data_IF_185446830781
#
_entry.id   IF_185446830781
#
_cell.length_a   1.000
_cell.length_b   1.000
_cell.length_c   1.000
_cell.angle_alpha   90.00
_cell.angle_beta   90.00
_cell.angle_gamma   90.00
#
_symmetry.space_group_name_H-M   'P 1'
#
loop_
_entity.id
_entity.type
_entity.pdbx_description
1 polymer ?
#
# COMPACT_ATOMS: atom_id res chain seq x y z
N UNK A 1 22.62 23.42 16.92
CA UNK A 1 22.73 22.01 15.78
C UNK A 1 21.31 21.48 15.76
N UNK A 2 21.71 21.08 14.50
CA UNK A 2 19.52 20.58 14.20
C UNK A 2 19.00 19.33 14.95
N UNK A 3 17.93 19.54 15.35
CA UNK A 3 17.47 18.45 16.34
C UNK A 3 17.35 17.31 15.59
N UNK A 4 18.35 16.61 15.71
CA UNK A 4 18.32 15.19 14.77
C UNK A 4 17.25 14.24 15.16
N UNK A 5 17.16 14.15 16.64
CA UNK A 5 15.75 13.40 17.32
C UNK A 5 14.46 13.04 16.92
N UNK A 6 14.26 14.57 16.66
CA UNK A 6 12.77 15.04 16.37
C UNK A 6 12.65 14.92 14.93
N UNK A 7 13.47 14.58 14.18
CA UNK A 7 13.28 14.09 12.48
C UNK A 7 13.11 12.72 12.60
N UNK A 8 14.05 12.36 13.72
CA UNK A 8 13.67 10.79 13.75
C UNK A 8 12.18 10.27 14.48
N UNK A 9 11.86 10.91 15.35
CA UNK A 9 10.62 10.98 15.71
C UNK A 9 9.44 11.01 14.91
N UNK A 10 9.86 11.94 14.07
CA UNK A 10 8.96 12.45 13.55
C UNK A 10 8.61 11.69 11.51
N UNK A 11 10.01 10.79 11.57
CA UNK A 11 9.82 9.73 10.43
C UNK A 11 8.94 8.50 11.02
N UNK A 12 9.45 8.03 12.27
CA UNK A 12 8.83 7.06 12.63
C UNK A 12 7.27 7.21 12.71
N UNK A 13 6.92 7.94 13.47
CA UNK A 13 5.61 8.40 13.71
C UNK A 13 4.69 8.24 11.88
N UNK A 14 5.58 8.88 11.41
CA UNK A 14 5.11 8.81 9.79
C UNK A 14 4.95 7.77 9.16
N UNK A 15 5.73 6.81 9.56
CA UNK A 15 6.33 5.29 8.57
C UNK A 15 4.89 4.57 9.31
N UNK A 16 4.97 4.75 10.78
CA UNK A 16 3.79 3.60 11.42
C UNK A 16 2.38 4.26 11.33
N UNK A 17 2.14 5.37 11.31
CA UNK A 17 0.86 5.95 10.80
C UNK A 17 0.43 5.33 9.49
N UNK A 18 1.16 5.38 8.49
CA UNK A 18 1.07 4.47 7.00
C UNK A 18 1.40 2.99 7.18
N UNK A 19 1.42 2.24 7.97
CA UNK A 19 1.63 1.06 7.72
C UNK A 19 0.52 0.85 8.55
N UNK A 20 0.25 0.73 9.32
CA UNK A 20 -0.59 0.63 10.54
C UNK A 20 -2.41 1.26 9.73
N UNK A 21 -2.31 1.98 9.11
CA UNK A 21 -3.64 2.37 8.38
C UNK A 21 -3.69 1.57 6.94
N UNK A 22 -2.54 0.85 6.50
CA UNK A 22 -2.50 -0.13 5.24
C UNK A 22 -2.87 -0.99 6.26
N UNK A 23 -2.90 -1.65 7.19
CA UNK A 23 -3.06 -2.93 7.91
C UNK A 23 -4.92 -2.96 7.92
N UNK A 24 -5.58 -1.89 8.14
CA UNK A 24 -6.93 -1.58 8.53
C UNK A 24 -7.84 -3.22 8.08
N UNK A 25 -8.79 -3.73 8.80
CA UNK A 25 -9.58 -4.61 7.95
C UNK A 25 -8.45 -6.17 7.57
N UNK A 26 -7.45 -5.97 7.55
CA UNK A 26 -6.44 -7.28 7.38
C UNK A 26 -7.05 -8.67 7.89
N UNK A 27 -7.75 -9.63 7.16
CA UNK A 27 -7.79 -10.77 7.61
C UNK A 27 -7.38 -12.09 7.58
N UNK A 28 -7.66 -13.13 8.48
CA UNK A 28 -6.32 -14.23 8.71
C UNK A 28 -6.88 -15.13 7.33
N UNK A 29 -7.08 -14.95 5.84
CA UNK A 29 -7.39 -15.51 4.60
C UNK A 29 -5.68 -14.51 4.62
N UNK A 30 -6.11 -13.45 4.07
CA UNK A 30 -5.13 -12.40 3.30
C UNK A 30 -3.86 -12.43 4.07
N UNK A 31 -3.55 -12.60 5.65
CA UNK A 31 -2.32 -12.72 6.70
C UNK A 31 -2.01 -13.64 5.64
N UNK A 32 -2.43 -15.05 5.92
CA UNK A 32 -1.77 -16.38 5.51
C UNK A 32 -1.47 -16.72 3.91
N UNK A 33 -2.28 -15.38 3.09
CA UNK A 33 -2.16 -16.00 1.61
C UNK A 33 -0.36 -15.85 1.17
N UNK A 34 -0.05 -16.65 -0.30
CA UNK A 34 1.12 -16.65 -0.24
C UNK A 34 0.80 -16.08 -2.02
N UNK A 35 1.87 -15.20 -2.19
CA UNK A 35 1.67 -14.62 -3.75
C UNK A 35 2.32 -15.16 -4.52
N UNK A 36 2.63 -16.14 -4.62
CA UNK A 36 3.59 -17.51 -5.20
C UNK A 36 3.53 -18.42 -4.83
N UNK A 37 4.34 -19.52 -5.78
CA UNK A 37 4.31 -20.57 -4.88
C UNK A 37 5.49 -21.18 -4.51
N UNK A 38 5.60 -21.80 -2.83
CA UNK A 38 7.18 -21.93 -2.40
C UNK A 38 7.34 -19.99 -2.10
N UNK A 39 6.14 -19.08 -1.63
CA UNK A 39 6.41 -18.28 -0.65
C UNK A 39 6.85 -18.83 1.01
N UNK A 40 7.57 -17.74 1.55
CA UNK A 40 8.39 -17.87 2.81
C UNK A 40 6.90 -17.50 3.30
N UNK A 41 6.57 -18.21 4.55
CA UNK A 41 5.63 -17.45 5.26
C UNK A 41 5.80 -18.21 6.96
N UNK A 42 4.49 -17.71 7.95
CA UNK A 42 4.27 -18.63 9.11
C UNK A 42 3.96 -19.82 8.75
N UNK A 43 4.32 -21.18 9.10
CA UNK A 43 3.27 -22.73 8.94
C UNK A 43 2.89 -23.33 10.30
N UNK A 44 2.15 -23.82 10.30
CA UNK A 44 2.41 -25.08 10.98
C UNK A 44 3.12 -26.21 11.28
N UNK A 45 3.73 -26.80 11.30
CA UNK A 45 4.61 -27.48 11.26
C UNK A 45 3.93 -29.26 12.03
N UNK A 46 4.20 -30.24 11.16
CA UNK A 46 4.01 -31.62 11.88
C UNK A 46 4.12 -31.89 12.76
N UNK A 47 4.57 -31.17 14.25
CA UNK A 47 4.86 -30.98 15.55
C UNK A 47 3.94 -30.48 15.96
N UNK A 48 2.97 -29.17 15.31
CA UNK A 48 1.81 -28.77 15.93
C UNK A 48 2.47 -27.26 16.05
N UNK A 49 3.75 -27.05 16.07
CA UNK A 49 4.45 -25.65 15.98
C UNK A 49 4.52 -25.22 14.83
N UNK A 50 3.85 -23.41 14.98
CA UNK A 50 4.25 -22.59 14.57
C UNK A 50 5.66 -21.71 14.21
N UNK A 51 6.44 -21.90 13.14
CA UNK A 51 7.33 -21.58 12.70
C UNK A 51 7.47 -20.55 11.84
N UNK A 52 7.90 -19.07 11.29
CA UNK A 52 8.28 -18.62 9.90
C UNK A 52 9.36 -19.47 9.71
N UNK A 53 9.18 -19.10 8.33
CA UNK A 53 10.77 -19.82 7.10
C UNK A 53 11.64 -19.18 6.91
N UNK A 54 12.73 -19.23 7.45
CA UNK A 54 14.24 -18.96 7.57
C UNK A 54 15.15 -19.79 7.03
N UNK A 55 16.01 -19.45 5.80
CA UNK A 55 17.88 -20.60 5.97
C UNK A 55 18.70 -19.55 5.87
N UNK A 56 19.62 -20.41 6.22
CA UNK A 56 21.29 -19.22 6.13
C UNK A 56 22.20 -20.28 5.00
N UNK A 57 22.94 -19.82 4.15
CA UNK A 57 22.68 -18.43 3.40
C UNK A 57 21.39 -18.74 2.57
N UNK A 58 20.81 -17.23 2.44
CA UNK A 58 19.77 -17.44 1.82
C UNK A 58 19.82 -17.36 0.26
N UNK A 59 18.51 -18.29 -0.23
CA UNK A 59 18.57 -18.66 -1.40
C UNK A 59 18.58 -17.52 -2.82
N UNK A 60 19.17 -17.65 -3.80
CA UNK A 60 19.54 -16.84 -4.57
C UNK A 60 18.78 -17.29 -6.18
N UNK A 61 17.69 -17.21 -6.35
CA UNK A 61 16.41 -15.58 -5.96
C UNK A 61 16.28 -16.34 -4.94
N UNK A 62 15.84 -14.76 -3.94
CA UNK A 62 15.51 -14.78 -2.55
C UNK A 62 13.48 -15.49 -3.17
N UNK A 63 13.08 -16.32 -2.17
CA UNK A 63 11.53 -16.61 -2.15
C UNK A 63 10.61 -15.17 -2.46
N UNK A 64 9.39 -15.29 -2.89
CA UNK A 64 8.42 -14.16 -2.36
C UNK A 64 8.22 -14.34 -0.56
N UNK A 65 7.62 -13.65 -0.10
CA UNK A 65 7.24 -13.56 1.20
C UNK A 65 5.54 -13.69 1.20
N UNK A 66 4.95 -14.08 2.10
CA UNK A 66 3.39 -13.69 2.72
C UNK A 66 3.57 -12.37 3.64
N UNK A 67 2.35 -12.02 3.89
CA UNK A 67 1.95 -10.56 4.92
C UNK A 67 2.30 -11.32 6.44
N UNK A 68 2.30 -13.11 6.39
CA UNK A 68 2.58 -12.93 7.87
C UNK A 68 4.14 -13.27 8.36
N UNK A 69 5.37 -13.90 6.80
CA UNK A 69 5.90 -13.32 7.33
C UNK A 69 6.85 -11.91 7.65
N UNK A 70 6.39 -11.73 7.03
CA UNK A 70 6.89 -9.74 6.94
C UNK A 70 6.19 -9.31 7.78
N UNK A 71 4.87 -9.13 8.30
CA UNK A 71 4.72 -8.90 9.93
C UNK A 71 5.51 -9.34 11.16
N UNK A 72 5.51 -10.54 10.96
CA UNK A 72 7.06 -11.29 11.97
C UNK A 72 7.86 -10.86 11.66
N UNK A 73 8.66 -10.55 11.01
CA UNK A 73 9.78 -9.85 10.72
C UNK A 73 10.14 -8.79 11.24
N UNK A 74 9.15 -7.75 11.06
CA UNK A 74 8.61 -6.38 11.76
C UNK A 74 8.75 -6.62 13.25
N UNK A 75 8.09 -7.59 13.81
CA UNK A 75 7.67 -7.93 15.56
C UNK A 75 9.14 -8.32 15.56
N UNK A 76 9.72 -9.17 14.95
CA UNK A 76 10.89 -9.50 15.96
C UNK A 76 12.12 -8.27 15.65
N UNK A 77 12.18 -7.50 14.69
CA UNK A 77 12.95 -6.29 14.98
C UNK A 77 12.49 -5.33 16.16
N UNK A 78 11.69 -4.72 15.50
CA UNK A 78 11.11 -4.07 16.79
C UNK A 78 11.08 -4.85 18.45
N UNK A 79 10.93 -5.64 18.56
CA UNK A 79 9.99 -6.44 19.76
C UNK A 79 11.40 -6.98 20.88
N UNK A 80 12.64 -6.91 19.92
CA UNK A 80 14.03 -7.51 20.50
C UNK A 80 14.55 -6.58 21.52
N UNK A 81 15.21 -7.19 22.45
CA UNK A 81 16.04 -6.36 23.26
C UNK A 81 17.35 -5.44 22.74
N UNK A 82 17.72 -5.80 21.48
CA UNK A 82 18.35 -5.22 20.74
C UNK A 82 18.81 -3.78 20.66
N UNK A 83 17.65 -3.24 20.71
CA UNK A 83 16.92 -1.66 21.07
C UNK A 83 17.79 -1.01 21.82
N UNK A 84 16.92 -1.40 23.18
CA UNK A 84 17.33 -0.87 24.54
C UNK A 84 18.94 -0.81 25.01
N UNK A 85 19.81 -2.14 24.52
CA UNK A 85 21.27 -2.26 24.49
C UNK A 85 22.18 -1.66 23.39
N UNK A 86 21.68 -1.74 22.63
CA UNK A 86 22.33 -0.71 21.48
C UNK A 86 22.02 1.05 21.61
N UNK A 87 20.84 1.43 22.19
CA UNK A 87 21.11 2.46 22.75
C UNK A 87 21.42 2.92 24.41
N UNK A 88 21.69 1.94 24.76
CA UNK A 88 22.43 2.05 26.01
C UNK A 88 20.93 2.96 27.08
N UNK A 89 20.05 1.84 27.35
CA UNK A 89 18.77 2.47 27.81
C UNK A 89 18.71 0.92 28.63
N UNK A 90 17.57 1.25 29.52
CA UNK A 90 16.94 0.58 30.10
C UNK A 90 16.24 0.10 29.73
N UNK A 91 15.92 -2.07 29.82
CA UNK A 91 14.65 -2.60 29.42
C UNK A 91 13.29 -2.03 29.71
N UNK A 92 12.56 -1.97 28.62
CA UNK A 92 11.05 -1.34 28.62
C UNK A 92 10.07 -2.83 28.16
N UNK A 93 9.69 -3.39 28.96
CA UNK A 93 8.81 -4.62 29.47
C UNK A 93 9.35 -5.60 28.34
N UNK A 94 8.56 -6.74 28.52
CA UNK A 94 9.01 -8.31 27.84
C UNK A 94 9.52 -8.54 26.23
N UNK A 95 11.02 -9.24 26.32
CA UNK A 95 11.26 -8.94 24.61
C UNK A 95 10.01 -10.04 24.27
N UNK A 96 9.98 -9.82 23.06
CA UNK A 96 9.48 -10.78 21.55
C UNK A 96 10.58 -10.86 20.44
N UNK A 97 10.24 -11.93 19.76
CA UNK A 97 10.61 -12.21 18.74
C UNK A 97 12.07 -13.24 19.32
N UNK A 98 13.24 -13.25 17.99
CA UNK A 98 14.02 -14.20 18.45
C UNK A 98 15.02 -14.56 20.12
N UNK A 99 15.02 -12.74 20.44
CA UNK A 99 15.12 -12.94 21.98
C UNK A 99 14.51 -13.77 23.22
N UNK A 100 12.82 -13.89 22.72
CA UNK A 100 12.15 -14.63 23.23
C UNK A 100 12.53 -16.00 23.81
N UNK A 101 12.08 -16.83 24.64
CA UNK A 101 12.08 -17.89 24.84
C UNK A 101 10.45 -18.68 24.03
N UNK A 102 11.49 -19.62 22.95
CA UNK A 102 10.49 -20.22 22.38
C UNK A 102 9.84 -18.83 21.35
N UNK A 103 10.25 -17.84 20.86
CA UNK A 103 9.33 -17.25 19.40
C UNK A 103 8.10 -17.74 18.97
N UNK A 104 7.11 -17.78 19.31
CA UNK A 104 6.08 -18.38 18.53
C UNK A 104 5.60 -17.23 17.45
N UNK A 105 5.37 -17.06 15.89
CA UNK A 105 4.80 -16.11 15.63
C UNK A 105 3.77 -15.96 15.56
N UNK A 106 3.02 -14.82 15.57
CA UNK A 106 1.55 -14.77 15.21
C UNK A 106 0.47 -15.95 14.43
N UNK A 107 -0.77 -16.28 14.52
CA UNK A 107 -1.14 -17.58 14.05
C UNK A 107 -2.33 -16.59 13.15
N UNK A 108 -2.83 -15.58 13.70
CA UNK A 108 -3.82 -14.79 13.16
C UNK A 108 -3.49 -13.37 12.74
N UNK A 109 -4.39 -12.72 12.07
CA UNK A 109 -4.09 -11.48 11.37
C UNK A 109 -4.33 -10.83 13.20
N UNK A 110 -5.15 -10.61 13.57
CA UNK A 110 -5.41 -10.35 15.01
C UNK A 110 -4.20 -10.18 15.92
N UNK A 111 -3.91 -11.40 16.36
CA UNK A 111 -2.43 -11.65 17.06
C UNK A 111 -1.21 -10.70 16.14
N UNK A 112 -1.18 -11.05 14.86
CA UNK A 112 -0.32 -10.51 14.47
C UNK A 112 -0.06 -8.43 14.64
N UNK A 113 -1.42 -8.24 14.32
CA UNK A 113 -1.76 -6.93 15.01
C UNK A 113 -1.35 -6.33 16.48
N UNK A 114 -1.95 -7.17 17.54
CA UNK A 114 -1.15 -7.10 18.71
C UNK A 114 -0.28 -6.88 19.18
N UNK A 115 0.61 -7.96 18.82
CA UNK A 115 2.29 -7.76 18.97
C UNK A 115 2.96 -7.21 18.12
N UNK A 116 2.22 -6.52 16.97
CA UNK A 116 3.13 -5.39 16.51
C UNK A 116 3.16 -3.93 16.61
N UNK A 117 1.86 -3.93 17.31
CA UNK A 117 1.34 -2.75 18.22
C UNK A 117 2.39 -2.67 19.74
N UNK A 118 2.59 -4.06 19.89
CA UNK A 118 3.02 -3.49 21.79
C UNK A 118 4.96 -3.66 20.68
N UNK A 119 5.12 -4.21 20.09
CA UNK A 119 6.53 -4.16 19.07
C UNK A 119 7.01 -2.73 19.03
N UNK A 120 5.60 -1.76 17.99
CA UNK A 120 6.46 -0.42 18.01
C UNK A 120 6.14 0.34 19.33
N UNK A 121 5.48 0.20 20.60
CA UNK A 121 4.89 0.75 21.27
C UNK A 121 6.27 0.71 22.27
N UNK A 122 7.54 -0.21 22.36
CA UNK A 122 8.60 -0.58 22.85
C UNK A 122 9.59 0.20 22.22
N UNK A 123 9.58 -0.27 20.95
CA UNK A 123 10.67 1.00 19.90
C UNK A 123 10.44 2.77 20.51
N UNK A 124 9.38 2.77 20.01
CA UNK A 124 8.88 4.47 20.39
C UNK A 124 8.85 5.06 21.64
N UNK A 125 8.86 3.83 22.66
CA UNK A 125 9.56 4.66 23.92
C UNK A 125 11.02 4.22 23.76
N UNK A 126 11.72 3.75 23.37
CA UNK A 126 12.97 3.82 23.38
C UNK A 126 13.72 5.18 22.54
N UNK A 127 13.04 5.26 21.12
CA UNK A 127 13.43 6.37 20.97
C UNK A 127 12.98 7.82 21.20
N UNK A 128 12.04 7.21 22.33
CA UNK A 128 11.43 8.88 23.39
C UNK A 128 12.57 8.89 24.22
N UNK A 129 13.42 7.94 24.91
CA UNK A 129 14.24 7.84 25.80
C UNK A 129 15.81 8.48 25.50
N UNK A 130 16.06 8.00 24.02
CA UNK A 130 17.70 8.48 23.89
C UNK A 130 17.53 10.15 23.65
N UNK A 131 18.67 10.23 24.12
CA UNK A 131 19.14 11.81 24.32
C UNK A 131 19.88 12.33 22.84
N UNK A 132 19.96 13.46 22.28
CA UNK A 132 20.73 13.81 21.42
C UNK A 132 22.35 13.68 21.03
N UNK A 133 22.78 13.93 22.11
CA UNK A 133 23.85 13.48 23.04
C UNK A 133 24.45 11.98 22.47
N UNK A 134 23.44 11.16 23.20
CA UNK A 134 23.84 9.73 23.22
C UNK A 134 23.52 8.82 21.67
N UNK A 135 22.76 9.48 20.78
CA UNK A 135 22.53 9.53 19.51
C UNK A 135 24.30 9.74 18.74
N UNK A 136 24.83 10.95 19.14
CA UNK A 136 26.03 10.96 18.50
C UNK A 136 27.27 9.86 18.43
N UNK A 137 26.68 9.16 20.08
CA UNK A 137 27.96 8.07 20.59
C UNK A 137 27.67 6.93 19.45
N UNK A 138 29.08 6.15 19.82
CA UNK A 138 29.26 4.36 19.07
C UNK A 138 28.40 3.25 20.17
N UNK A 139 27.69 2.53 18.82
CA UNK A 139 26.98 1.66 19.85
C UNK A 139 28.12 0.54 20.74
N UNK A 140 29.21 0.57 20.68
CA UNK A 140 30.34 0.12 21.86
C UNK A 140 30.00 -1.48 21.17
N UNK A 141 30.74 -2.50 22.39
CA UNK A 141 31.00 -3.78 22.06
C UNK A 141 29.79 -4.59 21.60
N UNK A 142 28.97 -4.26 22.79
CA UNK A 142 27.49 -5.10 22.21
C UNK A 142 27.56 -5.08 21.18
N UNK A 143 27.63 -4.39 19.95
CA UNK A 143 27.25 -4.41 18.78
C UNK A 143 27.97 -5.00 17.86
N UNK A 144 29.00 -5.78 18.46
CA UNK A 144 29.54 -6.51 17.73
C UNK A 144 30.14 -6.06 16.48
N UNK A 145 29.75 -6.61 15.32
CA UNK A 145 30.29 -5.81 13.54
C UNK A 145 30.20 -4.54 13.95
N UNK A 146 28.93 -4.45 14.06
CA UNK A 146 28.90 -3.03 14.24
C UNK A 146 29.29 -1.98 15.16
N UNK A 147 30.04 -2.04 16.37
CA UNK A 147 30.19 -1.43 17.02
C UNK A 147 31.09 -0.32 16.82
N UNK A 148 31.52 -0.10 15.55
CA UNK A 148 32.00 1.36 15.96
C UNK A 148 30.65 2.44 14.69
N UNK A 149 30.06 1.94 14.64
CA UNK A 149 28.84 2.59 14.13
C UNK A 149 28.21 3.55 15.59
N UNK A 150 27.63 4.81 15.01
CA UNK A 150 26.80 5.21 15.71
C UNK A 150 25.60 4.77 15.94
N UNK A 151 24.63 5.17 17.33
CA UNK A 151 23.50 5.11 17.70
C UNK A 151 22.71 5.50 16.66
N UNK A 152 22.83 7.04 16.26
CA UNK A 152 21.98 7.39 14.82
C UNK A 152 21.91 6.13 13.85
N UNK A 153 22.76 5.46 13.91
CA UNK A 153 22.97 4.78 12.45
C UNK A 153 22.27 3.76 12.61
N UNK A 154 22.03 3.08 14.12
CA UNK A 154 21.29 1.92 14.30
C UNK A 154 19.74 2.29 14.09
N UNK A 155 19.36 3.48 14.67
CA UNK A 155 18.16 4.23 14.53
C UNK A 155 17.56 4.41 12.97
N UNK A 156 18.35 5.12 11.96
CA UNK A 156 18.10 5.24 10.95
C UNK A 156 17.83 3.60 10.38
N UNK A 157 18.42 2.57 10.73
CA UNK A 157 18.90 1.07 9.99
C UNK A 157 17.35 0.19 10.68
N UNK A 158 16.47 0.89 11.89
CA UNK A 158 15.46 0.44 11.89
C UNK A 158 14.00 1.35 11.20
N UNK A 159 14.45 2.14 10.83
CA UNK A 159 13.30 3.67 10.22
C UNK A 159 13.66 2.74 8.78
N UNK A 160 14.58 2.37 8.28
CA UNK A 160 14.83 1.69 6.80
C UNK A 160 13.72 0.49 7.07
N UNK A 161 13.86 -0.31 7.69
CA UNK A 161 13.25 -1.64 7.90
C UNK A 161 11.70 -1.55 7.98
N UNK A 162 11.19 -0.21 8.58
CA UNK A 162 9.88 -0.14 8.65
C UNK A 162 9.35 0.52 7.21
N UNK A 163 10.20 1.38 6.72
CA UNK A 163 9.81 1.54 5.27
C UNK A 163 9.43 0.80 4.16
N UNK A 164 10.78 -0.28 4.17
CA UNK A 164 10.92 -1.37 3.60
C UNK A 164 9.91 -2.20 3.39
N UNK A 165 9.75 -2.36 4.63
CA UNK A 165 8.97 -3.73 4.41
C UNK A 165 7.26 -3.17 4.92
N UNK A 166 6.48 -2.14 5.33
CA UNK A 166 5.73 -1.36 5.15
C UNK A 166 5.64 -1.23 3.93
N UNK A 167 6.23 -0.80 2.92
CA UNK A 167 6.44 -0.67 1.62
C UNK A 167 5.44 -1.83 0.92
N UNK A 168 6.47 -3.02 0.89
CA UNK A 168 6.24 -4.55 0.74
C UNK A 168 4.92 -4.68 1.09
N UNK A 169 4.37 -5.02 2.28
CA UNK A 169 3.53 -5.12 3.11
C UNK A 169 1.67 -4.77 2.41
N UNK A 170 2.03 -3.26 1.70
CA UNK A 170 1.49 -2.39 1.08
C UNK A 170 1.29 -2.81 0.07
N UNK A 171 2.24 -3.33 -0.51
CA UNK A 171 2.29 -3.91 -1.93
C UNK A 171 1.44 -5.15 -1.92
N UNK A 172 1.77 -6.17 -1.03
CA UNK A 172 0.98 -7.65 -0.82
C UNK A 172 -0.39 -7.30 -0.75
N UNK A 173 -0.88 -6.53 0.53
CA UNK A 173 -2.07 -6.00 0.74
C UNK A 173 -2.91 -5.28 -0.82
N UNK A 174 -2.36 -4.60 -1.99
CA UNK A 174 -2.74 -4.54 -3.01
C UNK A 174 -2.78 -5.62 -3.81
N UNK A 175 -1.74 -6.83 -4.06
CA UNK A 175 -1.76 -7.46 -5.11
C UNK A 175 -2.95 -8.69 -4.23
N UNK A 176 -2.93 -8.93 -2.92
CA UNK A 176 -4.18 -9.18 -2.48
C UNK A 176 -5.53 -8.71 -2.69
N UNK A 177 -6.11 -7.84 -2.68
CA UNK A 177 -7.47 -7.26 -3.07
C UNK A 177 -6.86 -7.14 -4.76
N UNK A 178 -6.19 -7.22 -5.29
CA UNK A 178 -6.58 -7.27 -7.13
C UNK A 178 -6.89 -8.81 -7.18
N UNK A 179 -6.60 -9.65 -6.68
CA UNK A 179 -6.57 -11.33 -7.28
C UNK A 179 -8.08 -11.55 -6.72
N UNK A 180 -8.49 -10.94 -5.60
CA UNK A 180 -9.64 -11.20 -4.49
C UNK A 180 -10.56 -10.25 -4.47
N UNK A 181 -11.25 -9.50 -5.59
CA UNK A 181 -11.62 -8.28 -5.30
C UNK A 181 -13.00 -8.81 -4.83
N UNK A 182 -13.44 -8.15 -3.89
CA UNK A 182 -14.79 -8.44 -3.35
C UNK A 182 -15.71 -7.37 -3.73
N UNK A 183 -16.90 -8.53 -3.43
CA UNK A 183 -18.23 -8.01 -4.35
C UNK A 183 -18.04 -7.01 -5.67
N UNK A 184 -17.17 -7.23 -6.74
CA UNK A 184 -16.83 -6.68 -7.62
C UNK A 184 -17.64 -7.74 -8.61
N UNK A 185 -18.21 -6.78 -9.63
CA UNK A 185 -19.03 -7.58 -10.79
C UNK A 185 -17.97 -8.19 -11.62
N UNK A 186 -17.70 -9.57 -11.96
CA UNK A 186 -17.24 -10.51 -12.90
C UNK A 186 -16.34 -10.03 -14.11
N UNK A 187 -17.62 -9.06 -14.90
CA UNK A 187 -17.17 -7.89 -16.04
C UNK A 187 -16.23 -7.15 -15.84
N UNK A 188 -16.27 -6.46 -13.85
CA UNK A 188 -15.68 -5.35 -13.90
C UNK A 188 -14.23 -5.60 -13.64
N UNK A 189 -14.09 -6.58 -12.92
CA UNK A 189 -12.95 -7.74 -12.55
C UNK A 189 -12.02 -7.89 -13.64
N UNK A 190 -12.65 -8.55 -14.83
CA UNK A 190 -12.04 -8.47 -15.89
C UNK A 190 -11.40 -7.69 -16.87
N UNK A 191 -12.31 -6.79 -16.65
CA UNK A 191 -11.89 -5.36 -17.43
C UNK A 191 -10.43 -4.70 -16.18
N UNK A 192 -10.64 -4.57 -15.27
CA UNK A 192 -9.57 -4.51 -14.57
C UNK A 192 -8.03 -5.11 -14.84
N UNK A 193 -8.06 -6.45 -14.94
CA UNK A 193 -7.19 -7.01 -15.97
C UNK A 193 -6.97 -7.01 -16.93
N UNK A 194 -7.47 -6.02 -18.12
CA UNK A 194 -7.18 -5.86 -19.49
C UNK A 194 -8.18 -6.35 -20.30
N UNK A 195 -9.03 -7.48 -19.92
CA UNK A 195 -9.92 -8.15 -20.93
C UNK A 195 -10.93 -7.27 -21.68
N UNK A 196 -10.43 -7.08 -23.17
CA UNK A 196 -11.02 -6.16 -23.93
C UNK A 196 -12.44 -7.13 -24.40
N UNK A 197 -12.35 -8.45 -24.30
CA UNK A 197 -13.67 -9.35 -24.20
C UNK A 197 -14.99 -8.67 -24.12
N UNK A 198 -15.06 -8.27 -22.52
CA UNK A 198 -15.84 -7.88 -22.17
C UNK A 198 -17.09 -6.62 -22.49
N UNK A 199 -15.96 -5.60 -23.22
CA UNK A 199 -16.76 -4.80 -24.08
C UNK A 199 -17.87 -5.64 -25.20
N UNK A 200 -17.58 -7.13 -25.62
CA UNK A 200 -18.75 -7.30 -26.49
C UNK A 200 -19.74 -8.23 -25.89
N UNK A 201 -19.37 -8.55 -24.04
CA UNK A 201 -20.18 -9.10 -23.26
C UNK A 201 -21.36 -8.23 -22.83
N UNK A 202 -21.33 -7.07 -22.87
CA UNK A 202 -21.96 -6.30 -22.34
C UNK A 202 -23.56 -6.21 -22.40
N UNK A 203 -24.25 -6.90 -23.58
CA UNK A 203 -25.93 -6.98 -23.99
C UNK A 203 -26.50 -8.03 -22.66
N UNK A 204 -27.37 -7.46 -21.95
CA UNK A 204 -27.87 -8.03 -20.62
C UNK A 204 -27.49 -7.95 -19.45
N UNK A 205 -26.50 -7.20 -19.31
CA UNK A 205 -25.88 -6.23 -18.31
C UNK A 205 -26.65 -5.47 -17.73
N UNK A 206 -26.78 -5.37 -16.74
CA UNK A 206 -28.04 -4.05 -16.41
C UNK A 206 -26.85 -2.92 -16.17
N UNK A 207 -27.86 -1.86 -16.14
CA UNK A 207 -26.86 -0.21 -16.49
C UNK A 207 -26.28 0.10 -15.00
N UNK A 208 -26.20 -0.21 -14.29
CA UNK A 208 -25.46 0.29 -13.04
C UNK A 208 -24.16 -0.74 -13.12
N UNK A 209 -24.10 -1.91 -13.39
CA UNK A 209 -22.88 -2.84 -13.67
C UNK A 209 -22.12 -2.07 -14.90
N UNK A 210 -22.54 -1.40 -16.00
CA UNK A 210 -22.03 -1.45 -17.39
C UNK A 210 -21.66 0.22 -17.02
N UNK A 211 -21.91 1.37 -15.96
CA UNK A 211 -21.53 2.56 -15.69
C UNK A 211 -20.15 2.31 -14.92
N UNK A 212 -20.64 1.22 -13.68
CA UNK A 212 -19.51 0.57 -12.73
C UNK A 212 -18.05 -0.08 -13.83
N UNK A 213 -18.42 -0.71 -14.88
CA UNK A 213 -17.18 -1.00 -15.54
C UNK A 213 -16.52 0.34 -16.34
N UNK A 214 -17.64 1.56 -16.88
CA UNK A 214 -17.06 2.34 -17.72
C UNK A 214 -16.20 3.34 -16.44
N UNK A 215 -16.52 3.37 -15.42
CA UNK A 215 -15.99 3.87 -14.37
C UNK A 215 -14.57 3.72 -14.44
N UNK A 216 -14.34 2.07 -13.92
CA UNK A 216 -13.15 1.44 -13.58
C UNK A 216 -12.17 1.48 -14.71
N UNK A 217 -12.97 1.41 -16.04
CA UNK A 217 -12.01 1.66 -17.02
C UNK A 217 -11.30 2.73 -17.09
N UNK A 218 -11.94 4.23 -16.80
CA UNK A 218 -11.87 5.40 -16.77
C UNK A 218 -10.54 5.43 -15.96
N UNK A 219 -10.56 4.98 -14.25
CA UNK A 219 -9.97 5.18 -13.00
C UNK A 219 -8.23 4.89 -13.75
N UNK A 220 -8.51 3.12 -14.14
CA UNK A 220 -7.59 2.66 -14.85
C UNK A 220 -6.43 2.87 -15.62
N UNK A 221 -6.89 3.78 -16.19
CA UNK A 221 -6.73 4.63 -17.82
C UNK A 221 -6.71 3.33 -19.12
N UNK A 222 -7.64 2.74 -18.87
CA UNK A 222 -7.77 1.81 -19.73
C UNK A 222 -9.05 2.39 -21.04
N UNK A 223 -8.54 3.16 -21.67
CA UNK A 223 -8.41 4.61 -22.45
C UNK A 223 -9.25 3.07 -24.06
N UNK A 224 -9.03 2.63 -24.52
CA UNK A 224 -9.44 1.59 -25.08
C UNK A 224 -10.33 1.01 -24.65
N UNK A 225 -10.53 0.47 -23.54
CA UNK A 225 -11.86 -0.40 -23.43
C UNK A 225 -12.98 0.76 -22.85
N UNK A 226 -12.83 1.84 -22.54
CA UNK A 226 -13.45 3.05 -22.18
C UNK A 226 -14.13 3.00 -23.84
N UNK A 227 -13.23 3.55 -24.69
CA UNK A 227 -13.79 3.53 -26.34
C UNK A 227 -14.66 2.33 -26.98
N UNK A 228 -14.22 1.47 -26.75
CA UNK A 228 -14.86 -0.36 -26.71
C UNK A 228 -16.56 -0.05 -26.07
N UNK A 229 -16.77 0.42 -24.67
CA UNK A 229 -17.88 0.44 -24.32
C UNK A 229 -18.46 1.62 -24.92
N UNK A 230 -18.15 2.92 -25.57
CA UNK A 230 -19.02 3.98 -25.68
C UNK A 230 -19.45 3.60 -27.43
N UNK A 231 -18.53 3.10 -27.87
CA UNK A 231 -19.37 2.31 -28.96
C UNK A 231 -19.98 1.07 -29.23
N UNK A 232 -20.22 0.06 -28.26
CA UNK A 232 -21.36 -0.68 -28.21
C UNK A 232 -22.50 -0.23 -27.43
N UNK A 233 -22.23 1.18 -27.02
CA UNK A 233 -23.78 1.52 -26.58
C UNK A 233 -23.85 2.06 -25.01
N UNK A 234 -22.64 1.74 -24.56
CA UNK A 234 -22.75 1.81 -22.67
C UNK A 234 -23.31 3.27 -22.70
N UNK A 235 -23.94 3.93 -21.81
CA UNK A 235 -24.07 5.00 -21.48
C UNK A 235 -22.86 5.64 -20.57
N UNK A 236 -22.80 6.85 -20.78
CA UNK A 236 -21.85 7.40 -19.98
C UNK A 236 -22.47 7.71 -18.59
N UNK A 237 -21.50 7.82 -17.39
CA UNK A 237 -21.89 7.94 -16.37
C UNK A 237 -21.81 9.38 -15.84
N UNK A 238 -23.16 10.00 -15.75
CA UNK A 238 -23.11 11.41 -15.71
C UNK A 238 -23.29 12.13 -13.82
N UNK A 239 -23.44 11.03 -13.29
CA UNK A 239 -22.62 11.55 -11.59
C UNK A 239 -21.18 10.97 -10.67
N UNK A 240 -20.51 11.46 -10.12
CA UNK A 240 -19.51 11.75 -9.11
C UNK A 240 -18.25 11.92 -10.20
N UNK A 241 -17.32 11.31 -10.19
CA UNK A 241 -15.97 11.67 -11.03
C UNK A 241 -16.17 10.55 -11.87
N UNK A 242 -16.44 11.36 -13.09
CA UNK A 242 -16.98 10.53 -14.45
C UNK A 242 -15.30 10.30 -14.91
N UNK A 243 -15.23 9.07 -16.15
CA UNK A 243 -14.71 9.35 -17.03
C UNK A 243 -14.13 10.25 -17.90
N UNK A 244 -15.15 11.24 -18.12
CA UNK A 244 -14.93 12.18 -18.46
C UNK A 244 -13.99 13.28 -17.91
N UNK A 245 -14.08 13.36 -16.70
CA UNK A 245 -13.15 14.01 -15.83
C UNK A 245 -11.21 13.30 -15.67
N UNK A 246 -11.80 12.05 -16.00
CA UNK A 246 -9.94 10.96 -15.40
C UNK A 246 -9.54 11.36 -16.99
N UNK A 247 -10.31 11.18 -18.60
CA UNK A 247 -9.65 11.54 -19.30
C UNK A 247 -9.11 12.45 -19.96
N UNK A 248 -10.09 14.25 -19.27
CA UNK A 248 -9.75 15.34 -19.69
C UNK A 248 -8.26 15.52 -19.03
N UNK A 249 -8.12 14.77 -17.55
CA UNK A 249 -6.51 15.17 -16.64
C UNK A 249 -5.33 14.30 -17.27
N UNK A 250 -6.14 13.23 -17.55
CA UNK A 250 -5.14 12.25 -18.45
C UNK A 250 -4.38 13.05 -19.70
N UNK A 251 -5.05 13.82 -20.58
CA UNK A 251 -4.92 14.93 -21.56
C UNK A 251 -5.23 13.63 -23.16
N UNK A 252 -6.08 12.84 -22.63
CA UNK A 252 -6.90 12.28 -24.03
C UNK A 252 -8.03 12.56 -24.63
N UNK A 253 -7.56 13.24 -25.48
CA UNK A 253 -8.45 14.32 -25.76
C UNK A 253 -9.10 13.52 -27.10
N UNK A 254 -8.91 12.55 -27.85
CA UNK A 254 -9.83 11.70 -28.38
C UNK A 254 -10.91 10.93 -27.81
N UNK A 255 -10.34 10.76 -26.73
CA UNK A 255 -11.86 9.71 -25.45
C UNK A 255 -12.49 11.41 -24.80
N UNK A 256 -12.00 12.31 -24.64
CA UNK A 256 -12.52 12.85 -23.85
C UNK A 256 -13.66 13.68 -24.93
N UNK A 257 -13.27 13.99 -26.68
CA UNK A 257 -14.39 14.54 -27.86
C UNK A 257 -15.38 13.20 -27.74
N UNK A 258 -14.79 11.16 -27.74
CA UNK A 258 -15.77 10.27 -27.98
C UNK A 258 -16.91 10.11 -26.90
N UNK A 259 -16.60 10.72 -25.45
CA UNK A 259 -17.39 10.83 -24.72
C UNK A 259 -18.54 12.01 -24.16
N UNK A 260 -17.89 13.01 -24.94
CA UNK A 260 -18.99 14.21 -24.73
C UNK A 260 -19.50 14.01 -26.45
N UNK A 261 -19.25 13.68 -27.38
CA UNK A 261 -20.35 13.37 -28.53
C UNK A 261 -21.20 12.30 -28.41
N UNK A 262 -21.44 11.75 -27.20
CA UNK A 262 -21.67 10.25 -26.63
C UNK A 262 -22.74 11.16 -25.22
N UNK A 263 -23.03 11.98 -24.86
CA UNK A 263 -23.64 13.04 -24.06
C UNK A 263 -23.06 12.98 -22.81
N UNK A 264 -21.82 12.62 -22.73
CA UNK A 264 -20.98 13.25 -21.20
C UNK A 264 -20.87 15.04 -21.15
N UNK A 265 -21.42 14.90 -19.80
CA UNK A 265 -21.82 16.11 -19.04
C UNK A 265 -20.61 17.00 -18.78
N UNK A 266 -20.19 17.81 -19.98
CA UNK A 266 -18.73 19.04 -19.48
C UNK A 266 -18.52 19.83 -18.37
N UNK A 267 -19.85 19.77 -17.59
CA UNK A 267 -20.30 20.62 -16.86
C UNK A 267 -19.94 20.43 -14.90
N UNK A 268 -20.16 18.80 -15.27
CA UNK A 268 -20.45 18.17 -14.58
C UNK A 268 -19.46 18.25 -13.58
N UNK A 269 -19.89 18.01 -11.89
CA UNK A 269 -18.69 18.46 -10.81
C UNK A 269 -18.00 17.34 -10.13
N UNK A 270 -16.83 16.77 -9.99
CA UNK A 270 -16.53 15.68 -9.46
C UNK A 270 -16.65 15.92 -7.75
N UNK A 271 -17.27 15.16 -6.91
CA UNK A 271 -17.49 15.19 -5.52
C UNK A 271 -16.29 15.63 -4.60
N UNK A 272 -14.94 15.81 -4.75
CA UNK A 272 -14.15 15.69 -3.97
C UNK A 272 -13.48 17.18 -3.92
N UNK A 273 -13.32 17.67 -5.38
CA UNK A 273 -13.01 18.99 -5.51
C UNK A 273 -13.96 19.80 -6.13
N UNK A 274 -14.85 19.57 -6.40
CA UNK A 274 -15.99 20.39 -6.90
C UNK A 274 -15.53 21.22 -8.36
N UNK A 275 -14.95 20.13 -9.02
CA UNK A 275 -14.10 20.67 -10.47
C UNK A 275 -14.56 20.26 -11.65
N UNK A 276 -15.23 20.73 -12.63
CA UNK A 276 -15.46 20.16 -13.56
C UNK A 276 -14.43 19.71 -14.63
N UNK A 277 -14.65 18.91 -15.83
CA UNK A 277 -13.28 18.22 -16.24
C UNK A 277 -12.35 19.09 -17.04
N UNK A 278 -12.73 20.00 -17.15
CA UNK A 278 -11.63 21.55 -18.10
C UNK A 278 -10.66 21.58 -16.50
N UNK A 279 -11.37 22.18 -15.53
CA UNK A 279 -10.08 22.40 -14.01
C UNK A 279 -9.35 21.21 -13.99
N UNK A 280 -9.70 20.00 -14.06
CA UNK A 280 -8.83 18.89 -13.92
C UNK A 280 -7.77 18.91 -15.26
N UNK A 281 -7.99 18.63 -16.73
CA UNK A 281 -7.16 19.05 -17.10
C UNK A 281 -6.43 20.53 -17.26
N UNK A 282 -6.73 21.74 -16.93
CA UNK A 282 -5.84 22.92 -16.37
C UNK A 282 -5.13 22.70 -15.52
N UNK A 283 -5.33 22.20 -13.98
CA UNK A 283 -4.65 21.60 -13.46
C UNK A 283 -3.50 20.62 -13.70
N UNK A 284 -3.46 19.97 -14.44
CA UNK A 284 -3.02 18.52 -14.76
C UNK A 284 -1.95 18.78 -16.30
N UNK A 285 -2.17 20.54 -16.84
CA UNK A 285 -1.41 20.91 -17.99
C UNK A 285 -1.94 20.47 -19.29
N UNK A 286 -2.88 19.80 -19.49
CA UNK A 286 -3.13 18.96 -20.44
C UNK A 286 -3.99 20.32 -21.60
N UNK A 287 -2.87 21.14 -22.28
CA UNK A 287 -3.69 22.26 -22.92
C UNK A 287 -4.76 22.27 -23.67
N UNK A 288 -4.38 21.22 -24.99
CA UNK A 288 -5.21 20.77 -26.00
C UNK A 288 -6.74 20.34 -25.45
N UNK A 289 -6.80 19.55 -24.07
CA UNK A 289 -7.99 19.01 -23.67
C UNK A 289 -8.86 20.40 -22.99
N UNK A 290 -7.78 21.34 -22.62
CA UNK A 290 -8.38 22.76 -22.17
C UNK A 290 -8.96 23.65 -23.47
N UNK A 291 -8.37 23.96 -24.56
CA UNK A 291 -8.36 24.44 -25.63
C UNK A 291 -10.25 23.95 -26.00
N UNK A 292 -9.97 22.66 -26.59
CA UNK A 292 -11.16 22.13 -26.99
C UNK A 292 -12.31 22.21 -26.43
N UNK A 293 -12.39 21.77 -24.56
CA UNK A 293 -13.36 21.97 -23.43
C UNK A 293 -13.84 23.48 -23.69
N UNK A 294 -12.72 24.48 -23.52
CA UNK A 294 -13.51 25.91 -23.56
C UNK A 294 -14.28 26.04 -24.94
N UNK A 295 -13.46 25.58 -25.95
CA UNK A 295 -14.62 25.92 -27.69
C UNK A 295 -16.34 25.15 -27.51
N UNK A 296 -16.13 24.64 -26.80
CA UNK A 296 -17.79 24.04 -26.63
C UNK A 296 -18.79 24.79 -26.08
N UNK A 297 -17.87 25.90 -24.83
CA UNK A 297 -19.01 26.87 -24.37
C UNK A 297 -18.37 28.16 -24.72
N UNK A 298 -19.10 28.49 -25.60
CA UNK A 298 -19.39 30.27 -26.48
C UNK A 298 -19.63 30.95 -25.91
N UNK A 299 -19.18 31.03 -24.59
CA UNK A 299 -20.06 32.59 -23.61
C UNK A 299 -20.44 34.04 -24.81
#
# INVERSE_FOLDING_TARGET
MVAVKADLIDLSDQVWTRLRARLEGLTDEEYLWEPAPGSWSVRERADGAWRHEWVQPEPDPAPFTSLSWRLWHLIDMYGEDRAWKWLDLSPQGDAVGLDAVDPVPPRTAADALEQLDAAHGRWDAHLHLVTEESLGELIGPVGGDYAERTRTAYVLHMLDEYVHHGAEVSLLRDLWRWQHPLGVDPLVERAMRGDMAVANEIDGVDAAAASELMRTAGAYGRWDLVTALVRVGVAVPADGRTPLHQAAGAGELAVVQLLVTHGADVSATDPQFHAPPVEWARFLGQTEVVEWLESLDPS
#
